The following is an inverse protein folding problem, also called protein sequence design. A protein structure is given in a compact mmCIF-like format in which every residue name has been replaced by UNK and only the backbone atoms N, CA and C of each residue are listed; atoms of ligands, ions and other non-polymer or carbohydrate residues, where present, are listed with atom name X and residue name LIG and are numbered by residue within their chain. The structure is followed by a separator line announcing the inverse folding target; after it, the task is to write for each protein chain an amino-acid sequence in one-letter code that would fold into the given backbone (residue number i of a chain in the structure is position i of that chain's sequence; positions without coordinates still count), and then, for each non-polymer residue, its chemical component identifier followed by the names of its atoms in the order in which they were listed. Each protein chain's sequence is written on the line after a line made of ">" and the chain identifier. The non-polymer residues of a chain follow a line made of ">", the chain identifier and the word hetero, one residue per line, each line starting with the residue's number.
data_IF_361555073433
#
_entry.id   IF_361555073433
#
_cell.length_a   1.000
_cell.length_b   1.000
_cell.length_c   1.000
_cell.angle_alpha   90.00
_cell.angle_beta   90.00
_cell.angle_gamma   90.00
#
_symmetry.space_group_name_H-M   'P 1'
#
loop_
_entity.id
_entity.type
_entity.pdbx_description
1 polymer ?
#
# COMPACT_ATOMS: atom_id res chain seq x y z
N UNK A 1 14.94 19.18 -12.94
CA UNK A 1 13.96 18.46 -12.14
C UNK A 1 14.08 16.73 -12.69
N UNK A 2 14.18 15.78 -11.74
CA UNK A 2 14.43 14.13 -12.27
C UNK A 2 12.81 13.85 -12.54
N UNK A 3 12.39 13.56 -13.53
CA UNK A 3 10.98 13.04 -13.58
C UNK A 3 11.12 11.69 -13.03
N UNK A 4 10.30 11.18 -12.02
CA UNK A 4 10.04 9.58 -12.07
C UNK A 4 9.94 8.61 -12.86
N UNK A 5 11.34 7.90 -13.39
CA UNK A 5 11.07 7.12 -14.18
C UNK A 5 10.39 5.72 -13.73
N UNK A 6 8.95 5.26 -14.85
CA UNK A 6 8.28 4.71 -14.59
C UNK A 6 8.62 3.35 -15.54
N UNK A 7 8.07 1.74 -14.65
CA UNK A 7 7.74 1.48 -13.45
C UNK A 7 8.84 1.79 -12.48
N UNK A 8 8.24 2.17 -11.45
CA UNK A 8 9.12 2.16 -9.61
C UNK A 8 8.17 1.33 -9.37
N UNK A 9 9.59 0.02 -8.96
CA UNK A 9 8.94 -0.92 -7.80
C UNK A 9 10.09 -0.40 -6.40
N UNK A 10 9.60 -0.42 -5.18
CA UNK A 10 9.65 -0.82 -4.33
C UNK A 10 9.54 -1.47 -3.31
N UNK A 11 10.43 -2.50 -2.53
CA UNK A 11 10.14 -3.67 -1.52
C UNK A 11 10.61 -3.12 -0.31
N UNK A 12 9.73 -3.43 0.90
CA UNK A 12 9.70 -2.86 1.35
C UNK A 12 9.89 -4.62 2.78
N UNK A 13 10.74 -4.47 3.73
CA UNK A 13 11.02 -5.50 4.65
C UNK A 13 10.01 -5.05 6.00
N UNK A 14 8.76 -5.59 5.77
CA UNK A 14 8.15 -5.31 7.53
C UNK A 14 8.58 -6.12 8.82
N UNK A 15 9.19 -5.98 9.69
CA UNK A 15 10.02 -6.84 10.82
C UNK A 15 8.94 -6.59 11.88
N UNK A 16 9.08 -7.26 12.76
CA UNK A 16 8.78 -7.24 14.44
C UNK A 16 7.22 -7.01 14.05
N UNK A 17 6.72 -8.53 13.10
CA UNK A 17 5.48 -8.69 12.78
C UNK A 17 4.35 -8.88 14.11
N UNK A 18 5.31 -9.98 15.28
CA UNK A 18 4.87 -10.49 16.11
C UNK A 18 4.01 -9.33 17.36
N UNK A 19 4.58 -8.23 17.17
CA UNK A 19 4.52 -6.82 17.56
C UNK A 19 3.68 -5.96 17.61
N UNK A 20 3.76 -6.16 16.30
CA UNK A 20 2.25 -5.39 15.06
C UNK A 20 1.02 -6.00 14.93
N UNK A 21 1.29 -7.28 15.25
CA UNK A 21 -0.09 -7.79 15.36
C UNK A 21 -0.68 -8.36 16.86
N UNK A 22 0.21 -8.35 17.72
CA UNK A 22 -0.37 -8.22 19.31
C UNK A 22 -0.40 -6.80 19.63
N UNK A 23 -0.46 -5.87 19.11
CA UNK A 23 -1.07 -4.40 19.01
C UNK A 23 -2.13 -4.26 18.18
N UNK A 24 -2.72 -5.38 17.83
CA UNK A 24 -3.63 -5.25 17.05
C UNK A 24 -4.70 -5.83 17.44
N UNK A 25 -4.76 -6.58 18.99
CA UNK A 25 -5.60 -7.26 19.35
C UNK A 25 -6.26 -6.41 20.09
N UNK A 26 -8.12 -6.85 19.83
CA UNK A 26 -8.82 -6.17 20.51
C UNK A 26 -9.29 -4.71 19.56
N UNK A 27 -8.57 -3.80 19.04
CA UNK A 27 -8.79 -3.09 18.87
C UNK A 27 -9.65 -3.29 17.41
N UNK A 28 -10.76 -2.25 17.02
CA UNK A 28 -11.40 -2.46 16.44
C UNK A 28 -10.69 -1.88 15.04
N UNK A 29 -9.83 -1.43 14.71
CA UNK A 29 -9.20 -1.30 13.71
C UNK A 29 -7.39 -1.03 14.35
N UNK A 30 -6.32 -1.60 13.37
CA UNK A 30 -4.96 -1.44 14.09
C UNK A 30 -4.67 0.09 13.94
N UNK A 31 -3.64 0.64 14.44
CA UNK A 31 -3.02 1.27 13.86
C UNK A 31 -1.91 1.27 12.51
N UNK A 32 -1.36 2.21 11.48
CA UNK A 32 -1.01 1.90 10.51
C UNK A 32 0.33 2.03 10.96
N UNK A 33 0.92 1.02 10.36
CA UNK A 33 2.41 1.20 9.91
C UNK A 33 2.77 1.66 8.78
N UNK A 34 3.72 2.59 8.50
CA UNK A 34 4.00 3.10 6.99
C UNK A 34 5.61 2.96 6.76
N UNK A 35 5.80 2.45 5.40
CA UNK A 35 6.90 2.14 4.72
C UNK A 35 7.96 3.71 4.52
N UNK A 36 9.11 3.45 4.15
CA UNK A 36 9.92 4.75 3.54
C UNK A 36 8.85 5.20 2.45
N UNK A 37 9.25 6.51 2.06
CA UNK A 37 8.84 6.77 1.15
C UNK A 37 9.45 6.73 -0.38
N UNK A 38 8.85 6.55 -1.19
CA UNK A 38 9.68 6.26 -2.62
C UNK A 38 9.39 6.58 -3.77
N UNK A 39 9.91 6.81 -4.80
CA UNK A 39 9.67 6.77 -6.23
C UNK A 39 9.81 8.91 -6.40
N UNK A 40 10.90 8.97 -6.04
CA UNK A 40 11.34 10.48 -5.81
C UNK A 40 10.00 10.83 -4.39
N UNK A 41 9.64 10.24 -3.57
CA UNK A 41 9.12 10.85 -2.24
C UNK A 41 7.91 10.96 -2.82
N UNK A 42 7.18 10.10 -3.79
CA UNK A 42 6.11 10.30 -4.10
C UNK A 42 4.89 9.22 -3.67
N UNK A 43 5.57 8.34 -3.20
CA UNK A 43 4.69 6.94 -3.22
C UNK A 43 5.32 6.89 -1.23
N UNK A 44 3.80 6.30 -0.43
CA UNK A 44 4.65 5.30 0.67
C UNK A 44 3.80 4.16 0.90
N UNK A 45 3.69 2.91 1.29
CA UNK A 45 2.91 1.58 1.76
C UNK A 45 2.30 1.93 2.89
N UNK A 46 1.23 1.78 3.12
CA UNK A 46 0.18 1.99 4.32
C UNK A 46 -0.28 0.45 4.93
N UNK A 47 0.23 -0.18 5.88
CA UNK A 47 0.22 -1.45 6.47
C UNK A 47 -0.85 -1.17 7.37
N UNK A 48 -2.37 -2.06 7.64
CA UNK A 48 -2.67 -2.11 8.56
C UNK A 48 -3.05 -4.16 9.20
N UNK A 49 -2.57 -4.21 10.29
CA UNK A 49 -2.61 -5.29 10.87
C UNK A 49 -3.80 -6.06 11.28
N UNK A 50 -4.55 -4.87 11.13
CA UNK A 50 -6.15 -5.31 11.65
C UNK A 50 -7.32 -4.24 10.68
N UNK A 51 -8.17 -4.84 9.71
CA UNK A 51 -8.78 -3.96 8.89
C UNK A 51 -9.81 -3.74 9.83
N UNK A 52 -9.81 -4.30 10.78
CA UNK A 52 -11.34 -3.92 11.77
C UNK A 52 -12.71 -3.89 11.01
N UNK A 53 -12.91 -4.93 10.39
CA UNK A 53 -14.16 -5.48 9.81
C UNK A 53 -14.58 -6.84 10.14
N UNK A 54 -13.64 -7.60 11.38
CA UNK A 54 -14.06 -8.60 11.60
C UNK A 54 -14.78 -9.27 12.79
N UNK A 55 -15.38 -10.26 13.52
CA UNK A 55 -15.73 -10.26 14.07
C UNK A 55 -15.12 -10.63 15.95
N UNK A 56 -15.24 -9.85 16.80
CA UNK A 56 -14.68 -9.66 18.04
C UNK A 56 -14.00 -11.37 18.92
N UNK A 57 -14.60 -12.17 18.17
CA UNK A 57 -14.41 -13.78 18.81
C UNK A 57 -13.30 -14.28 18.22
N UNK A 58 -12.73 -14.46 17.37
CA UNK A 58 -11.74 -15.35 16.88
C UNK A 58 -10.42 -13.72 16.39
N UNK A 59 -9.69 -13.61 17.04
CA UNK A 59 -8.31 -12.61 16.47
C UNK A 59 -7.62 -13.28 15.62
N UNK A 60 -8.03 -14.48 14.84
CA UNK A 60 -7.48 -14.56 13.99
C UNK A 60 -8.40 -14.66 12.48
N UNK A 61 -9.69 -14.17 12.82
CA UNK A 61 -10.87 -13.88 11.43
C UNK A 61 -10.71 -12.94 10.78
N UNK A 62 -9.86 -11.67 11.47
CA UNK A 62 -9.56 -10.56 10.73
C UNK A 62 -8.90 -10.70 9.57
N UNK A 63 -8.65 -9.63 8.96
CA UNK A 63 -8.12 -9.30 7.51
C UNK A 63 -6.92 -8.16 7.85
N UNK A 64 -5.81 -7.94 7.06
CA UNK A 64 -4.81 -7.27 6.90
C UNK A 64 -5.26 -5.95 5.83
N UNK A 65 -4.95 -4.71 5.45
CA UNK A 65 -4.69 -3.90 4.19
C UNK A 65 -3.83 -3.35 4.59
N UNK A 66 -3.50 -3.04 2.80
CA UNK A 66 -2.78 -2.20 2.26
C UNK A 66 -2.95 -1.57 1.57
N UNK A 67 -2.28 -0.10 1.05
CA UNK A 67 -2.67 0.97 0.66
C UNK A 67 -1.53 1.38 -0.04
N UNK A 68 -1.51 2.51 -0.92
CA UNK A 68 -0.78 2.87 -1.64
C UNK A 68 -1.14 4.49 -1.80
N UNK A 69 -0.31 4.99 -0.57
CA UNK A 69 -0.72 6.42 -0.52
C UNK A 69 0.76 7.37 -1.54
N UNK A 70 -0.22 8.24 -2.21
CA UNK A 70 0.23 9.27 -2.51
C UNK A 70 0.66 10.38 -1.65
N UNK A 71 1.86 10.72 -1.26
CA UNK A 71 2.30 12.09 -1.02
C UNK A 71 3.01 13.22 -2.18
N UNK A 72 2.37 14.18 -1.56
CA UNK A 72 2.06 15.44 -2.99
C UNK A 72 3.67 15.93 -2.57
N UNK A 73 3.75 16.29 -3.87
CA UNK A 73 5.14 16.88 -4.21
C UNK A 73 5.30 18.64 -3.23
N UNK A 74 6.12 19.34 -3.46
CA UNK A 74 5.68 20.92 -3.10
C UNK A 74 5.42 20.99 -3.98
N UNK A 75 5.32 21.33 -5.53
CA UNK A 75 5.57 21.66 -6.44
C UNK A 75 3.51 21.21 -7.01
N UNK A 76 3.05 20.02 -6.32
CA UNK A 76 1.79 19.97 -6.14
C UNK A 76 0.90 20.67 -4.84
N UNK A 77 1.52 20.56 -3.79
CA UNK A 77 1.30 21.82 -2.76
C UNK A 77 1.20 23.21 -3.01
N UNK A 78 2.05 24.04 -3.78
CA UNK A 78 1.86 25.13 -4.41
C UNK A 78 0.91 25.34 -5.24
N UNK A 79 0.98 24.61 -6.33
CA UNK A 79 -0.16 24.67 -7.40
C UNK A 79 -1.67 24.69 -6.69
N UNK A 80 -2.04 24.31 -5.31
CA UNK A 80 -3.21 24.28 -4.52
C UNK A 80 -4.26 25.12 -4.79
N UNK A 81 -3.20 26.49 -4.53
CA UNK A 81 -3.45 28.24 -4.75
C UNK A 81 -4.55 27.97 -5.73
N UNK A 82 -4.11 27.42 -7.34
CA UNK A 82 -4.80 27.58 -8.60
C UNK A 82 -5.75 26.56 -8.79
N UNK A 83 -5.86 25.99 -7.72
CA UNK A 83 -6.60 24.23 -8.05
C UNK A 83 -7.88 24.44 -7.01
N UNK A 84 -8.35 25.29 -6.33
CA UNK A 84 -9.75 25.42 -5.43
C UNK A 84 -9.38 24.57 -4.41
N UNK A 85 -7.92 25.13 -3.76
CA UNK A 85 -7.46 24.24 -2.58
C UNK A 85 -7.18 22.50 -2.84
N UNK A 86 -7.26 22.17 -3.66
CA UNK A 86 -6.75 20.45 -3.85
C UNK A 86 -5.77 20.46 -5.03
N UNK A 87 -5.36 19.70 -4.11
CA UNK A 87 -3.97 18.58 -5.02
C UNK A 87 -4.55 18.06 -5.87
N UNK A 88 -3.65 17.49 -7.19
CA UNK A 88 -3.89 16.60 -8.22
C UNK A 88 -2.68 15.94 -8.67
N UNK A 89 -2.48 15.04 -8.87
CA UNK A 89 -1.29 14.19 -9.15
C UNK A 89 -1.89 13.95 -10.42
N UNK A 90 -1.17 14.32 -11.91
CA UNK A 90 -1.37 14.63 -13.28
C UNK A 90 -1.30 12.78 -14.00
N UNK A 91 -2.23 12.40 -14.38
CA UNK A 91 -2.24 10.87 -14.95
C UNK A 91 -3.22 9.61 -14.22
N UNK A 92 -2.72 8.89 -14.58
CA UNK A 92 -3.39 7.99 -13.97
C UNK A 92 -2.49 6.61 -13.89
N UNK A 93 -2.44 6.29 -12.80
CA UNK A 93 -1.45 4.90 -12.26
C UNK A 93 -2.09 3.92 -11.95
N UNK A 94 -1.07 2.50 -12.49
CA UNK A 94 -1.96 1.26 -12.22
C UNK A 94 -0.63 0.67 -10.97
N UNK A 95 -1.20 -0.20 -10.03
CA UNK A 95 -0.42 -0.30 -8.73
C UNK A 95 -0.77 -1.86 -8.37
N UNK A 96 0.53 -2.59 -8.35
CA UNK A 96 0.35 -4.00 -7.67
C UNK A 96 1.10 -4.26 -5.77
N UNK A 97 0.47 -4.75 -5.57
CA UNK A 97 1.13 -5.33 -3.48
C UNK A 97 1.32 -6.98 -4.07
N UNK A 98 2.63 -7.42 -3.69
CA UNK A 98 2.67 -8.84 -3.73
C UNK A 98 3.18 -8.62 -2.16
N UNK A 99 3.10 -9.80 -1.50
CA UNK A 99 3.11 -10.25 -0.01
C UNK A 99 4.41 -11.79 -0.36
N UNK A 100 5.45 -11.50 -0.18
CA UNK A 100 5.94 -12.73 0.07
C UNK A 100 6.63 -13.08 1.85
N UNK A 101 7.25 -14.17 2.02
CA UNK A 101 8.34 -14.31 2.65
C UNK A 101 9.50 -13.84 2.78
N UNK A 102 10.40 -13.61 3.59
CA UNK A 102 11.80 -13.17 3.28
C UNK A 102 12.73 -13.66 2.28
N UNK A 103 12.64 -14.73 2.02
CA UNK A 103 13.40 -15.32 1.39
C UNK A 103 13.34 -15.15 -0.09
N UNK A 104 11.78 -14.68 -0.56
CA UNK A 104 10.98 -14.81 -1.75
C UNK A 104 10.54 -15.94 -2.56
N UNK A 105 10.61 -16.98 -1.44
CA UNK A 105 10.37 -18.26 -2.30
C UNK A 105 8.82 -18.44 -2.23
N UNK A 106 8.11 -18.20 -1.12
CA UNK A 106 6.32 -18.51 -1.03
C UNK A 106 5.56 -17.18 -1.48
N UNK A 107 5.22 -16.98 -2.27
CA UNK A 107 3.93 -15.84 -2.65
C UNK A 107 2.97 -16.00 -1.69
N UNK A 108 2.60 -14.99 -0.89
CA UNK A 108 1.00 -15.18 -0.15
C UNK A 108 -0.14 -14.65 -0.97
N UNK A 109 0.16 -13.42 -1.08
CA UNK A 109 -0.58 -12.38 -1.79
C UNK A 109 -0.22 -11.91 -3.06
N UNK A 110 -1.35 -11.90 -3.84
CA UNK A 110 -1.03 -10.21 -5.09
C UNK A 110 -2.14 -9.91 -5.57
N UNK A 111 -1.93 -8.96 -5.34
CA UNK A 111 -3.26 -7.42 -6.11
C UNK A 111 -3.00 -6.75 -6.82
N UNK A 112 -3.30 -5.99 -7.53
CA UNK A 112 -3.37 -5.22 -8.96
C UNK A 112 -4.54 -4.19 -8.89
N UNK A 113 -4.11 -3.15 -9.26
CA UNK A 113 -5.43 -1.84 -9.65
C UNK A 113 -4.67 -1.02 -11.09
N UNK A 114 -5.77 -0.59 -11.21
CA UNK A 114 -5.78 0.02 -12.63
C UNK A 114 -6.49 1.28 -12.81
N UNK A 115 -5.50 2.37 -13.38
CA UNK A 115 -6.20 3.35 -14.23
C UNK A 115 -6.64 4.41 -12.68
N UNK A 116 -5.87 4.53 -11.90
CA UNK A 116 -6.24 5.26 -10.69
C UNK A 116 -5.93 6.76 -10.29
N UNK A 117 -6.54 7.72 -10.25
CA UNK A 117 -6.37 9.41 -9.98
C UNK A 117 -6.13 9.64 -8.40
N UNK A 118 -4.91 10.28 -8.20
CA UNK A 118 -4.47 11.31 -7.05
C UNK A 118 -4.90 12.34 -6.70
N UNK A 119 -5.56 12.45 -5.84
CA UNK A 119 -5.94 13.97 -4.97
C UNK A 119 -5.81 14.13 -3.52
N UNK A 120 -5.90 15.27 -3.01
CA UNK A 120 -6.51 15.54 -1.42
C UNK A 120 -7.70 14.69 -1.70
N UNK A 121 -8.50 14.38 -1.33
CA UNK A 121 -9.76 13.84 -0.95
C UNK A 121 -9.24 12.32 -1.20
N UNK A 122 -8.81 11.44 -2.17
CA UNK A 122 -8.41 10.43 -2.51
C UNK A 122 -6.72 10.01 -2.58
N UNK A 123 -6.15 10.34 -1.69
CA UNK A 123 -4.49 10.59 -1.76
C UNK A 123 -4.04 8.60 -1.56
N UNK A 124 -5.27 7.96 -1.23
CA UNK A 124 -4.79 6.41 -0.65
C UNK A 124 -5.92 5.42 -1.77
N UNK A 125 -4.91 4.88 -1.98
CA UNK A 125 -5.79 3.10 -3.03
C UNK A 125 -5.20 2.24 -2.48
N UNK A 126 -6.19 0.90 -2.19
CA UNK A 126 -5.85 -0.06 -2.03
C UNK A 126 -6.98 -0.90 -1.95
N UNK A 127 -6.50 -1.87 -0.50
CA UNK A 127 -7.62 -3.08 -0.24
C UNK A 127 -7.85 -2.81 1.58
N UNK A 128 -9.07 -2.04 1.85
CA UNK A 128 -9.12 -2.36 2.71
C UNK A 128 -9.20 -3.78 3.88
N UNK A 129 -9.86 -4.89 2.82
CA UNK A 129 -9.61 -6.23 3.34
C UNK A 129 -8.69 -7.26 2.23
N UNK A 130 -7.65 -6.80 2.14
CA UNK A 130 -6.58 -7.31 1.24
C UNK A 130 -6.37 -8.90 1.49
N UNK A 131 -6.41 -9.33 2.68
CA UNK A 131 -6.24 -10.70 2.81
C UNK A 131 -6.22 -11.40 4.47
N UNK A 132 -6.67 -12.78 4.60
CA UNK A 132 -7.02 -12.90 6.05
C UNK A 132 -5.93 -12.83 6.62
N UNK A 133 -5.43 -12.72 7.90
CA UNK A 133 -4.33 -12.30 8.84
C UNK A 133 -3.62 -13.96 9.14
N UNK A 134 -4.36 -15.06 8.73
CA UNK A 134 -4.06 -16.49 8.98
C UNK A 134 -2.85 -16.47 7.71
N UNK A 135 -3.70 -16.28 6.57
CA UNK A 135 -2.72 -16.24 4.92
C UNK A 135 -1.37 -15.50 5.66
N UNK A 136 -1.50 -14.99 6.04
CA UNK A 136 0.18 -14.11 6.04
C UNK A 136 0.66 -13.91 7.25
N UNK A 137 0.60 -14.36 8.18
CA UNK A 137 1.17 -14.40 9.43
C UNK A 137 0.95 -15.53 10.17
N UNK A 138 -0.45 -16.18 11.15
CA UNK A 138 -0.66 -17.00 12.03
C UNK A 138 -0.45 -18.43 11.23
N UNK A 139 -0.81 -18.97 10.40
CA UNK A 139 -0.63 -19.90 9.32
C UNK A 139 0.76 -19.91 8.97
N UNK A 140 1.42 -19.30 9.19
CA UNK A 140 3.07 -19.17 8.25
C UNK A 140 4.11 -19.48 9.01
N UNK A 141 4.71 -20.52 9.56
CA UNK A 141 5.99 -20.67 10.50
C UNK A 141 7.21 -20.09 9.98
N UNK A 142 7.43 -19.57 8.90
CA UNK A 142 8.74 -19.13 8.53
C UNK A 142 8.45 -18.01 8.80
N UNK A 143 7.53 -16.90 8.55
CA UNK A 143 7.00 -15.39 8.84
C UNK A 143 7.47 -15.17 10.52
N UNK A 144 6.47 -16.50 11.01
CA UNK A 144 6.76 -16.20 12.27
C UNK A 144 7.79 -16.01 13.25
N UNK A 145 8.72 -17.39 12.56
CA UNK A 145 10.26 -17.53 13.00
C UNK A 145 10.97 -16.17 12.80
N UNK A 146 11.04 -15.50 11.19
CA UNK A 146 12.01 -14.81 10.85
C UNK A 146 11.39 -13.58 11.46
N UNK A 147 9.97 -13.48 11.93
CA UNK A 147 9.20 -12.48 12.33
C UNK A 147 9.65 -11.25 11.57
N UNK A 148 9.16 -11.39 10.39
CA UNK A 148 9.40 -10.76 9.25
C UNK A 148 8.60 -11.06 7.42
N UNK A 149 8.93 -10.03 6.55
CA UNK A 149 7.58 -10.67 5.78
C UNK A 149 8.26 -9.30 4.80
N UNK A 150 8.16 -9.73 3.06
CA UNK A 150 8.68 -8.90 1.91
C UNK A 150 7.13 -8.28 1.56
N UNK A 151 7.02 -6.93 1.31
CA UNK A 151 5.61 -6.71 0.51
C UNK A 151 6.35 -5.89 -0.78
N UNK A 152 6.55 -6.46 -1.88
CA UNK A 152 7.27 -5.10 -3.17
C UNK A 152 5.30 -4.32 -3.43
N UNK A 153 5.91 -3.40 -3.96
CA UNK A 153 5.17 -2.49 -4.46
C UNK A 153 5.77 -2.20 -6.18
N UNK A 154 4.40 -2.02 -6.91
CA UNK A 154 4.81 -2.09 -8.34
C UNK A 154 3.91 -1.04 -8.73
N UNK A 155 4.25 0.41 -9.19
CA UNK A 155 3.70 1.66 -9.46
C UNK A 155 3.67 1.62 -10.82
N UNK A 156 3.18 1.97 -12.04
CA UNK A 156 3.53 2.54 -13.35
C UNK A 156 2.39 3.58 -13.60
N UNK A 157 3.23 4.37 -14.57
CA UNK A 157 2.02 5.59 -15.25
C UNK A 157 1.03 4.36 -16.50
N UNK A 158 -0.43 5.11 -16.58
CA UNK A 158 -1.13 3.98 -17.18
C UNK A 158 -0.58 5.01 -18.64
N UNK A 159 -1.04 4.24 -20.12
CA UNK A 159 -0.79 4.93 -21.48
C UNK A 159 -1.60 6.27 -21.27
N UNK A 160 -1.48 7.46 -21.82
CA UNK A 160 -2.50 8.45 -21.95
C UNK A 160 -2.98 7.82 -23.44
N UNK A 161 -4.62 8.10 -23.33
CA UNK A 161 -5.53 7.45 -24.42
C UNK A 161 -4.89 8.55 -25.63
N UNK A 162 -4.59 8.51 -26.58
CA UNK A 162 -3.98 9.04 -27.38
C UNK A 162 -5.50 9.65 -28.42
N UNK A 163 -5.43 11.36 -27.83
CA UNK A 163 -6.90 11.50 -28.89
C UNK A 163 -6.97 11.56 -30.12
N UNK A 164 -7.19 10.73 -30.68
CA UNK A 164 -7.98 10.54 -32.16
C UNK A 164 -8.72 12.00 -32.07
N UNK A 165 -7.67 13.10 -32.47
CA UNK A 165 -8.78 13.91 -33.14
C UNK A 165 -9.58 13.89 -34.36
N UNK A 166 -10.46 14.05 -34.61
CA UNK A 166 -11.38 13.37 -35.99
C UNK A 166 -11.07 14.72 -37.08
#
# INVERSE_FOLDING_TARGET
>A
MAETEYPVTFEWQLRDLKSIYEASEGAQKSQVVKSDVFGNGRWQILFYANAGLGTSDDLTSGHISLFLACEPTDEEKEAVVASDGQWVREGKYNFSFEIHDLHKKDLLVRKEAHKHSFLSKTANWGWAQLAKRDVVFYNRPSIREQDALIITCTVTRSPEEAHTSA
#
